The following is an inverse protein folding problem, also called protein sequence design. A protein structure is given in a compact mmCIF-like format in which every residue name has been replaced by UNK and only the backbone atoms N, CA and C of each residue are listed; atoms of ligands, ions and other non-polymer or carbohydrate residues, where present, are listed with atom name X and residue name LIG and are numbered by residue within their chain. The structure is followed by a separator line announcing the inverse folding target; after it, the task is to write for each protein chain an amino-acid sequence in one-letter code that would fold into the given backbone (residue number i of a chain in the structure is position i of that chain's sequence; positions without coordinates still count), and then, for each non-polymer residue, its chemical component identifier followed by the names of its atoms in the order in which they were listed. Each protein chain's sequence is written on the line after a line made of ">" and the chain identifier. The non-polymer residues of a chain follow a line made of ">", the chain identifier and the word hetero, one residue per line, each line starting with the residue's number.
data_IF_870258116865
#
_entry.id   IF_870258116865
#
_cell.length_a   1.000
_cell.length_b   1.000
_cell.length_c   1.000
_cell.angle_alpha   90.00
_cell.angle_beta   90.00
_cell.angle_gamma   90.00
#
_symmetry.space_group_name_H-M   'P 1'
#
loop_
_entity.id
_entity.type
_entity.pdbx_description
1 polymer ?
#
# COMPACT_ATOMS: atom_id res chain seq x y z
N UNK A 1 12.31 -29.61 -47.61
CA UNK A 1 12.05 -28.86 -46.45
C UNK A 1 11.59 -28.47 -45.82
N UNK A 2 11.42 -29.01 -44.33
CA UNK A 2 10.51 -29.14 -43.52
C UNK A 2 10.57 -28.34 -42.16
N UNK A 3 10.59 -27.20 -42.17
CA UNK A 3 11.29 -26.86 -40.32
C UNK A 3 9.88 -27.25 -39.74
N UNK A 4 10.57 -27.45 -38.72
CA UNK A 4 9.58 -27.44 -37.25
C UNK A 4 9.36 -26.59 -36.40
N UNK A 5 7.89 -25.69 -35.96
CA UNK A 5 7.47 -24.79 -35.63
C UNK A 5 7.61 -25.52 -33.77
N UNK A 6 8.39 -24.47 -33.68
CA UNK A 6 8.98 -24.32 -31.74
C UNK A 6 8.04 -22.90 -31.62
N UNK A 7 7.17 -23.15 -30.80
CA UNK A 7 7.03 -21.75 -29.72
C UNK A 7 5.14 -21.45 -29.42
N UNK A 8 4.87 -22.68 -28.53
CA UNK A 8 3.74 -22.12 -28.46
C UNK A 8 2.82 -22.40 -26.30
N UNK A 9 4.41 -23.16 -26.23
CA UNK A 9 4.07 -23.05 -24.61
C UNK A 9 4.18 -21.96 -23.69
N UNK A 10 5.33 -21.22 -23.76
CA UNK A 10 5.65 -19.62 -23.13
C UNK A 10 4.69 -18.41 -22.57
N UNK A 11 3.79 -18.62 -24.05
CA UNK A 11 2.84 -17.85 -24.04
C UNK A 11 1.28 -17.81 -23.19
N UNK A 12 1.21 -18.92 -22.64
CA UNK A 12 -0.34 -19.58 -21.72
C UNK A 12 0.61 -18.82 -20.53
N UNK A 13 1.23 -19.62 -19.93
CA UNK A 13 2.02 -19.62 -18.61
C UNK A 13 2.26 -17.83 -18.01
N UNK A 14 2.27 -17.14 -18.72
CA UNK A 14 2.23 -15.34 -18.86
C UNK A 14 1.32 -14.30 -19.01
N UNK A 15 0.46 -15.26 -19.59
CA UNK A 15 -0.97 -14.65 -19.46
C UNK A 15 -2.15 -14.69 -18.30
N UNK A 16 -1.75 -16.19 -17.39
CA UNK A 16 -1.93 -16.65 -16.70
C UNK A 16 -1.43 -15.56 -15.22
N UNK A 17 -0.25 -15.99 -14.80
CA UNK A 17 0.56 -14.91 -14.07
C UNK A 17 0.20 -13.60 -14.30
N UNK A 18 -0.32 -13.01 -15.52
CA UNK A 18 -0.97 -11.26 -15.54
C UNK A 18 -2.58 -11.61 -15.68
N UNK A 19 -2.94 -12.59 -15.41
CA UNK A 19 -4.97 -12.38 -15.22
C UNK A 19 -4.75 -12.76 -13.33
N UNK A 20 -3.72 -13.21 -12.77
CA UNK A 20 -3.69 -13.21 -11.16
C UNK A 20 -3.79 -12.00 -10.33
N UNK A 21 -3.47 -10.80 -10.98
CA UNK A 21 -2.84 -9.49 -10.68
C UNK A 21 -4.62 -8.37 -11.17
N UNK A 22 -5.60 -8.95 -11.00
CA UNK A 22 -6.35 -7.89 -11.45
C UNK A 22 -7.67 -8.72 -11.04
N UNK A 23 -7.76 -9.64 -9.88
CA UNK A 23 -9.08 -10.09 -9.36
C UNK A 23 -9.36 -8.82 -8.40
N UNK A 24 -10.08 -8.46 -8.22
CA UNK A 24 -10.85 -7.56 -6.57
C UNK A 24 -11.24 -8.67 -5.67
N UNK A 25 -10.50 -8.69 -4.79
CA UNK A 25 -11.09 -9.61 -3.72
C UNK A 25 -12.43 -9.56 -3.49
N UNK A 26 -12.75 -10.65 -2.97
CA UNK A 26 -14.04 -11.37 -2.96
C UNK A 26 -14.53 -10.92 -1.64
N UNK A 27 -15.66 -10.63 -1.07
CA UNK A 27 -16.46 -10.42 -0.10
C UNK A 27 -15.73 -10.76 1.32
N UNK A 28 -15.62 -12.30 1.28
CA UNK A 28 -15.25 -13.14 2.12
C UNK A 28 -13.56 -12.96 2.26
N UNK A 29 -12.56 -12.44 1.37
CA UNK A 29 -11.10 -11.95 1.72
C UNK A 29 -11.18 -10.94 1.99
N UNK A 30 -11.81 -10.00 1.60
CA UNK A 30 -12.13 -8.56 1.96
C UNK A 30 -12.44 -8.30 3.94
N UNK A 31 -13.87 -9.58 3.97
CA UNK A 31 -13.88 -9.73 5.47
C UNK A 31 -12.93 -10.11 6.41
N UNK A 32 -12.11 -11.21 5.76
CA UNK A 32 -11.22 -11.83 6.58
C UNK A 32 -9.99 -10.78 6.98
N UNK A 33 -9.68 -10.15 5.85
CA UNK A 33 -8.56 -8.87 6.06
C UNK A 33 -9.25 -8.14 6.79
N UNK A 34 -10.01 -7.51 7.00
CA UNK A 34 -10.78 -6.37 7.63
C UNK A 34 -10.59 -7.26 9.44
N UNK A 35 -11.36 -8.47 9.54
CA UNK A 35 -11.21 -9.10 11.13
C UNK A 35 -9.65 -8.83 11.33
N UNK A 36 -8.86 -9.28 10.26
CA UNK A 36 -6.95 -9.82 10.86
C UNK A 36 -6.68 -8.32 11.39
N UNK A 37 -7.04 -7.32 10.67
CA UNK A 37 -6.75 -5.59 11.15
C UNK A 37 -7.46 -5.50 12.23
N UNK A 38 -8.51 -5.37 12.91
CA UNK A 38 -9.51 -5.27 13.84
C UNK A 38 -9.25 -5.68 15.05
N UNK A 39 -8.42 -7.09 14.66
CA UNK A 39 -8.10 -8.05 15.78
C UNK A 39 -6.10 -7.53 16.49
N UNK A 40 -6.11 -6.28 15.98
CA UNK A 40 -4.66 -6.38 16.12
C UNK A 40 -4.53 -5.71 17.75
N UNK A 41 -3.57 -5.34 17.94
CA UNK A 41 -2.96 -4.74 19.24
C UNK A 41 -3.25 -3.25 18.76
N UNK A 42 -3.57 -2.56 19.71
CA UNK A 42 -3.41 -0.93 19.21
C UNK A 42 -2.49 0.20 18.35
N UNK A 43 -1.04 -0.65 18.90
CA UNK A 43 -0.02 0.29 18.68
C UNK A 43 0.18 0.00 16.79
N UNK A 44 -0.16 -1.83 16.81
CA UNK A 44 -0.18 -2.22 15.12
C UNK A 44 -1.08 -2.27 15.22
N UNK A 45 -2.16 -1.79 14.80
CA UNK A 45 -3.77 -1.21 14.12
C UNK A 45 -3.13 -0.19 13.92
N UNK A 46 -2.79 0.89 14.26
CA UNK A 46 -2.35 1.95 14.17
C UNK A 46 -1.37 2.43 12.91
N UNK A 47 -0.27 1.23 13.38
CA UNK A 47 0.42 1.05 12.04
C UNK A 47 0.17 0.48 10.71
N UNK A 48 -0.54 -0.36 10.75
CA UNK A 48 -1.34 -1.16 9.64
C UNK A 48 -2.41 -0.34 8.94
N UNK A 49 -2.82 0.31 9.87
CA UNK A 49 -3.61 1.49 9.04
C UNK A 49 -3.20 2.66 8.68
N UNK A 50 -1.85 3.36 9.18
CA UNK A 50 -1.00 4.45 8.64
C UNK A 50 -0.53 3.66 7.08
N UNK A 51 -0.15 2.46 6.77
CA UNK A 51 -0.03 1.83 5.74
C UNK A 51 -0.84 1.72 4.71
N UNK A 52 -1.82 1.45 5.00
CA UNK A 52 -3.05 1.31 3.94
C UNK A 52 -3.12 2.94 3.64
N UNK A 53 -3.33 3.81 4.38
CA UNK A 53 -3.83 5.18 4.12
C UNK A 53 -2.30 5.84 2.77
N UNK A 54 -1.12 5.16 3.16
CA UNK A 54 -0.24 5.72 2.68
C UNK A 54 -0.36 5.22 1.21
N UNK A 55 -0.70 3.78 1.42
CA UNK A 55 -0.79 3.15 -0.19
C UNK A 55 -2.03 3.57 -0.42
N UNK A 56 -2.93 4.38 -0.21
CA UNK A 56 -3.75 4.60 -1.22
C UNK A 56 -3.62 6.26 -1.16
N UNK A 57 -3.00 6.98 -0.70
CA UNK A 57 -2.85 8.53 -1.31
C UNK A 57 -1.17 8.33 -2.31
N UNK A 58 -0.31 7.38 -1.77
CA UNK A 58 1.02 7.30 -2.90
C UNK A 58 0.79 7.41 -4.06
N UNK A 59 1.31 8.08 -5.43
CA UNK A 59 1.10 8.01 -6.39
C UNK A 59 2.38 7.59 -6.51
N UNK A 60 3.17 7.68 -7.46
CA UNK A 60 4.34 7.31 -8.57
C UNK A 60 5.35 7.92 -7.92
N UNK A 61 5.17 9.65 -7.61
CA UNK A 61 6.31 10.74 -7.30
C UNK A 61 6.24 10.68 -5.73
N UNK A 62 5.85 9.94 -5.03
CA UNK A 62 5.57 9.10 -3.67
C UNK A 62 6.16 8.20 -3.21
N UNK A 63 7.78 8.01 -3.04
CA UNK A 63 8.36 6.82 -3.16
C UNK A 63 8.62 6.50 -1.60
N UNK A 64 8.70 7.60 -0.74
CA UNK A 64 8.47 7.28 1.46
C UNK A 64 7.54 6.20 1.43
N UNK A 65 6.24 7.29 1.22
CA UNK A 65 4.90 6.49 1.71
C UNK A 65 4.33 5.25 0.63
N UNK A 66 5.19 5.02 -1.06
CA UNK A 66 5.29 3.82 -1.48
C UNK A 66 6.08 2.59 -0.31
N UNK A 67 7.47 2.83 0.01
CA UNK A 67 8.38 2.19 0.88
C UNK A 67 7.37 1.58 2.27
N UNK A 68 6.79 2.94 2.82
CA UNK A 68 6.32 2.36 3.92
C UNK A 68 5.35 1.52 4.14
N UNK A 69 4.10 1.73 3.24
CA UNK A 69 2.91 1.08 2.64
C UNK A 69 3.88 -0.19 2.55
N UNK A 70 4.79 -0.24 1.94
CA UNK A 70 5.10 -2.03 1.59
C UNK A 70 5.55 -2.63 2.75
N UNK A 71 6.63 -1.96 3.50
CA UNK A 71 7.55 -2.22 4.24
C UNK A 71 7.06 -2.05 6.18
N UNK A 72 6.07 -0.42 6.15
CA UNK A 72 6.20 -0.45 7.24
C UNK A 72 7.38 0.67 8.30
N UNK A 73 8.71 0.55 7.22
CA UNK A 73 9.68 1.31 7.85
C UNK A 73 9.61 2.91 7.59
N UNK A 74 9.55 3.81 8.58
CA UNK A 74 9.72 4.86 8.40
C UNK A 74 10.52 5.84 8.46
N UNK A 75 10.92 6.50 6.83
CA UNK A 75 11.91 7.91 6.86
C UNK A 75 10.42 8.81 7.21
N UNK A 76 10.72 9.60 8.82
CA UNK A 76 9.74 10.61 9.01
C UNK A 76 10.09 11.73 8.36
N UNK A 77 11.16 12.27 7.32
CA UNK A 77 11.22 13.69 6.72
C UNK A 77 10.85 13.18 5.81
N UNK A 78 11.66 12.00 5.18
CA UNK A 78 11.38 12.08 3.76
C UNK A 78 9.51 11.78 3.29
N UNK A 79 9.03 11.11 4.62
CA UNK A 79 7.36 10.66 4.30
C UNK A 79 6.73 12.64 4.28
N UNK A 80 7.35 12.92 5.33
CA UNK A 80 6.42 13.91 5.89
C UNK A 80 6.79 15.16 4.57
N UNK A 81 8.00 15.21 3.93
CA UNK A 81 8.20 16.42 3.08
C UNK A 81 7.12 15.76 2.05
N UNK A 82 6.86 14.42 1.88
CA UNK A 82 6.03 13.73 0.90
C UNK A 82 4.70 14.74 1.18
N UNK A 83 4.22 14.43 2.28
CA UNK A 83 2.61 14.81 2.59
C UNK A 83 2.64 15.93 2.58
N UNK A 84 3.55 16.87 2.56
CA UNK A 84 3.51 18.35 2.39
C UNK A 84 3.00 18.70 0.75
N UNK A 85 3.33 18.01 0.05
CA UNK A 85 2.92 18.00 -1.32
C UNK A 85 1.92 17.06 -1.86
N UNK A 86 1.08 16.79 -1.06
CA UNK A 86 0.03 15.61 -1.54
C UNK A 86 -1.29 16.93 -1.39
N UNK A 87 -2.15 16.74 -2.77
CA UNK A 87 -3.55 17.45 -3.02
C UNK A 87 -4.17 16.63 -3.19
N UNK A 88 -5.72 16.46 -2.29
CA UNK A 88 -6.43 15.69 -2.40
C UNK A 88 -7.60 16.38 -1.84
N UNK A 89 -8.97 16.34 -2.08
CA UNK A 89 -10.40 16.89 -1.92
C UNK A 89 -10.19 16.93 -0.58
N UNK A 90 -11.19 17.94 -0.31
CA UNK A 90 -11.52 18.36 1.09
C UNK A 90 -12.06 17.13 2.23
N UNK A 91 -12.56 15.94 1.12
CA UNK A 91 -13.32 14.98 2.14
C UNK A 91 -12.43 13.82 2.67
N UNK A 92 -11.26 13.97 1.45
CA UNK A 92 -9.72 13.00 1.89
C UNK A 92 -8.93 13.97 3.02
N UNK A 93 -8.84 14.81 3.28
CA UNK A 93 -7.89 15.69 4.32
C UNK A 93 -8.03 15.12 5.67
N UNK A 94 -8.81 13.95 6.34
CA UNK A 94 -9.19 13.98 7.40
C UNK A 94 -7.95 12.35 7.49
N UNK A 95 -7.69 12.16 6.38
CA UNK A 95 -6.85 10.53 6.18
C UNK A 95 -5.63 10.97 6.19
N UNK A 96 -5.37 11.91 5.30
CA UNK A 96 -3.63 12.80 5.22
C UNK A 96 -3.35 13.28 6.40
N UNK A 97 -4.34 14.03 7.24
CA UNK A 97 -4.33 14.44 8.42
C UNK A 97 -3.59 13.50 9.75
N UNK A 98 -4.66 12.22 9.51
CA UNK A 98 -4.25 11.23 10.30
C UNK A 98 -3.16 10.53 9.99
N UNK A 99 -2.68 10.59 8.97
CA UNK A 99 -1.28 9.66 8.49
C UNK A 99 -0.62 10.48 9.05
N UNK A 100 -0.26 12.18 8.91
CA UNK A 100 0.75 12.92 9.68
C UNK A 100 0.89 12.84 10.71
N UNK A 101 0.04 13.03 11.87
CA UNK A 101 -0.55 12.65 12.91
C UNK A 101 0.10 11.09 13.53
N UNK A 102 -0.07 10.45 12.69
CA UNK A 102 0.79 9.00 13.40
C UNK A 102 1.98 9.33 13.11
N UNK A 103 2.85 10.15 11.68
CA UNK A 103 4.08 10.09 11.69
C UNK A 103 4.71 10.91 12.38
N UNK A 104 4.41 12.06 13.10
CA UNK A 104 4.76 12.93 13.89
C UNK A 104 4.78 12.49 15.72
N UNK A 105 3.97 11.14 15.07
CA UNK A 105 3.16 10.72 17.00
C UNK A 105 4.81 9.73 17.20
N UNK A 106 5.24 8.76 16.07
CA UNK A 106 6.36 8.04 16.25
C UNK A 106 7.73 8.89 16.07
N UNK A 107 7.82 10.13 15.68
CA UNK A 107 9.04 11.08 15.46
C UNK A 107 9.14 11.93 16.56
N UNK A 108 8.14 12.17 17.48
CA UNK A 108 8.14 12.50 18.45
C UNK A 108 8.07 11.73 19.78
N UNK A 109 7.74 10.69 19.60
CA UNK A 109 8.13 9.21 20.66
C UNK A 109 8.62 9.81 21.33
N UNK A 110 8.68 10.07 22.74
CA UNK A 110 9.43 10.06 24.05
C UNK A 110 10.29 8.30 24.40
N UNK A 111 11.42 8.65 24.47
CA UNK A 111 12.07 7.29 25.20
C UNK A 111 12.09 7.82 26.59
#
# INVERSE_FOLDING_TARGET
>A
MTSPSITNGRNAERQEMTSALTQMPTKDETRRAINLVVGLGRPELQKTLAQVIAGAIADADHTAMQQFAATGEVDTEALLDELDRVEVPFEEEAWVDALARYVLFISGGRQ
#
